data_IF_357915823386
#
_entry.id   IF_357915823386
#
_cell.length_a   1.000
_cell.length_b   1.000
_cell.length_c   1.000
_cell.angle_alpha   90.00
_cell.angle_beta   90.00
_cell.angle_gamma   90.00
#
_symmetry.space_group_name_H-M   'P 1'
#
loop_
_entity.id
_entity.type
_entity.pdbx_description
1 polymer ?
#
# COMPACT_ATOMS: atom_id res chain seq x y z
N UNK A 1 -16.93 -0.03 -29.01
CA UNK A 1 -17.87 -0.69 -28.57
C UNK A 1 -18.86 -1.50 -28.65
N UNK A 2 -19.32 -2.75 -28.42
CA UNK A 2 -20.30 -3.69 -28.41
C UNK A 2 -21.25 -3.63 -27.72
N UNK A 3 -22.35 -4.35 -28.28
CA UNK A 3 -23.45 -3.90 -26.90
C UNK A 3 -23.34 -4.50 -25.77
N UNK A 4 -22.77 -5.85 -25.76
CA UNK A 4 -21.78 -6.74 -24.28
C UNK A 4 -20.67 -6.13 -23.58
N UNK A 5 -20.35 -4.98 -24.45
CA UNK A 5 -19.38 -3.98 -23.79
C UNK A 5 -19.95 -2.95 -22.65
N UNK A 6 -20.72 -2.02 -23.49
CA UNK A 6 -21.74 -0.97 -22.83
C UNK A 6 -22.84 -1.78 -22.09
N UNK A 7 -22.73 -3.34 -21.90
CA UNK A 7 -23.48 -3.97 -20.53
C UNK A 7 -22.83 -4.18 -19.60
N UNK A 8 -21.15 -4.19 -19.60
CA UNK A 8 -20.47 -4.79 -18.17
C UNK A 8 -20.29 -3.37 -17.83
N UNK A 9 -20.43 -2.02 -18.71
CA UNK A 9 -19.94 -0.56 -17.94
C UNK A 9 -21.23 -0.19 -16.97
N UNK A 10 -22.58 -0.80 -17.28
CA UNK A 10 -23.73 -0.17 -16.93
C UNK A 10 -23.93 -0.46 -15.71
N UNK A 11 -22.65 -1.40 -15.16
CA UNK A 11 -22.88 -2.08 -13.49
C UNK A 11 -21.69 -1.48 -13.06
N UNK A 12 -20.37 -1.10 -13.27
CA UNK A 12 -19.61 0.23 -12.90
C UNK A 12 -20.53 1.50 -12.41
N UNK A 13 -19.54 2.19 -11.83
CA UNK A 13 -19.94 3.74 -11.10
C UNK A 13 -18.47 3.81 -10.53
N UNK A 14 -18.27 5.42 -11.74
CA UNK A 14 -17.02 6.27 -11.07
C UNK A 14 -17.38 7.50 -10.67
N UNK A 15 -17.17 8.15 -9.40
CA UNK A 15 -17.10 9.22 -8.90
C UNK A 15 -15.90 10.11 -8.48
N UNK A 16 -15.61 11.32 -7.97
CA UNK A 16 -14.15 11.58 -7.52
C UNK A 16 -14.70 12.68 -5.74
N UNK A 17 -14.32 12.40 -5.34
CA UNK A 17 -14.17 13.40 -4.39
C UNK A 17 -13.37 13.68 -3.09
N UNK A 18 -13.06 14.83 -2.82
CA UNK A 18 -11.56 15.14 -1.97
C UNK A 18 -10.22 14.77 -2.29
N UNK A 19 -10.27 14.56 -3.75
CA UNK A 19 -8.72 14.32 -4.20
C UNK A 19 -8.65 12.31 -4.56
N UNK A 20 -9.85 11.62 -4.28
CA UNK A 20 -10.00 10.50 -4.47
C UNK A 20 -10.90 10.30 -5.37
N UNK A 21 -10.74 9.09 -6.51
CA UNK A 21 -10.99 8.51 -7.20
C UNK A 21 -11.98 7.14 -6.94
N UNK A 22 -13.44 7.16 -6.93
CA UNK A 22 -13.88 5.77 -6.32
C UNK A 22 -14.00 4.77 -7.45
N UNK A 23 -13.92 3.95 -7.29
CA UNK A 23 -14.58 3.09 -8.60
C UNK A 23 -14.97 1.58 -8.10
N UNK A 24 -16.30 1.45 -8.54
CA UNK A 24 -17.18 0.74 -8.32
C UNK A 24 -17.21 -0.41 -9.08
N UNK A 25 -16.44 -2.11 -9.45
CA UNK A 25 -16.65 -2.43 -10.12
C UNK A 25 -17.59 -3.64 -10.03
N UNK A 26 -17.87 -4.86 -11.00
CA UNK A 26 -18.95 -5.74 -10.70
C UNK A 26 -19.06 -6.49 -11.44
N UNK A 27 -19.28 -7.89 -11.61
CA UNK A 27 -19.50 -9.46 -12.14
C UNK A 27 -18.00 -9.91 -12.98
N UNK A 28 -18.18 -10.82 -13.53
CA UNK A 28 -16.70 -11.63 -13.40
C UNK A 28 -15.47 -11.12 -13.44
N UNK A 29 -14.27 -11.64 -13.79
CA UNK A 29 -13.02 -11.02 -13.98
C UNK A 29 -12.83 -10.42 -15.09
N UNK A 30 -13.33 -11.00 -16.02
CA UNK A 30 -12.76 -10.23 -17.34
C UNK A 30 -13.82 -8.76 -17.73
N UNK A 31 -14.88 -8.70 -17.01
CA UNK A 31 -15.73 -7.83 -17.01
C UNK A 31 -15.22 -6.42 -15.77
N UNK A 32 -14.87 -7.09 -14.49
CA UNK A 32 -14.32 -5.88 -13.71
C UNK A 32 -13.25 -5.18 -14.22
N UNK A 33 -12.27 -5.98 -15.11
CA UNK A 33 -11.16 -5.84 -15.88
C UNK A 33 -11.72 -4.73 -16.59
N UNK A 34 -12.11 -5.36 -18.07
CA UNK A 34 -12.70 -3.90 -19.05
C UNK A 34 -13.14 -3.05 -18.03
N UNK A 35 -13.98 -2.29 -16.87
CA UNK A 35 -14.84 -1.36 -16.21
C UNK A 35 -14.01 -0.83 -15.93
N UNK A 36 -12.70 -1.27 -15.10
CA UNK A 36 -11.82 -0.40 -14.71
C UNK A 36 -10.58 0.13 -15.78
N UNK A 37 -10.53 -0.65 -17.07
CA UNK A 37 -9.51 -0.06 -17.82
C UNK A 37 -10.14 0.77 -18.84
N UNK A 38 -11.25 0.64 -18.69
CA UNK A 38 -12.39 1.41 -19.20
C UNK A 38 -12.20 2.97 -18.89
N UNK A 39 -13.31 3.06 -17.69
CA UNK A 39 -13.14 3.86 -16.59
C UNK A 39 -12.48 4.70 -16.32
N UNK A 40 -10.96 4.35 -16.27
CA UNK A 40 -9.65 4.83 -15.48
C UNK A 40 -8.50 5.09 -16.39
N UNK A 41 -8.50 5.04 -18.04
CA UNK A 41 -7.49 5.09 -19.30
C UNK A 41 -6.86 5.91 -18.98
N UNK A 42 -7.20 7.34 -18.02
CA UNK A 42 -6.76 8.49 -18.65
C UNK A 42 -5.33 8.41 -17.23
N UNK A 43 -6.05 8.00 -16.04
CA UNK A 43 -5.28 7.30 -15.01
C UNK A 43 -4.40 6.41 -14.71
N UNK A 44 -4.86 5.01 -15.69
CA UNK A 44 -3.77 4.05 -16.16
C UNK A 44 -2.89 4.22 -16.72
N UNK A 45 -2.84 5.42 -18.02
CA UNK A 45 -2.20 5.99 -18.88
C UNK A 45 -1.19 6.74 -17.77
N UNK A 46 -1.47 7.84 -17.01
CA UNK A 46 -0.64 8.64 -16.41
C UNK A 46 0.64 7.68 -14.86
N UNK A 47 -0.35 6.64 -14.70
CA UNK A 47 0.62 5.63 -13.93
C UNK A 47 1.75 5.26 -14.52
N UNK A 48 1.32 4.56 -15.81
CA UNK A 48 2.66 3.92 -16.92
C UNK A 48 3.40 5.13 -17.23
N UNK A 49 3.03 6.13 -17.33
CA UNK A 49 4.12 7.32 -17.74
C UNK A 49 4.81 7.50 -16.50
N UNK A 50 4.55 7.76 -15.73
CA UNK A 50 4.69 8.39 -14.51
C UNK A 50 5.85 6.95 -13.64
N UNK A 51 5.80 5.62 -13.61
CA UNK A 51 6.28 4.47 -13.23
C UNK A 51 7.61 4.41 -14.39
N UNK A 52 7.39 5.13 -15.68
CA UNK A 52 8.22 4.67 -17.06
C UNK A 52 9.58 5.89 -16.53
N UNK A 53 9.06 7.07 -16.00
CA UNK A 53 9.53 8.28 -16.15
C UNK A 53 10.58 7.95 -14.54
N UNK A 54 10.21 7.41 -13.63
CA UNK A 54 10.85 7.47 -12.29
C UNK A 54 11.91 6.37 -12.34
N UNK A 55 11.19 5.00 -13.21
CA UNK A 55 12.64 3.88 -13.39
C UNK A 55 13.89 4.01 -14.22
N UNK A 56 13.57 5.11 -15.21
CA UNK A 56 14.83 5.56 -15.37
C UNK A 56 15.47 6.47 -14.56
N UNK A 57 15.02 7.41 -14.16
CA UNK A 57 15.94 7.55 -12.83
C UNK A 57 16.63 6.92 -12.03
N UNK A 58 15.60 5.93 -11.51
CA UNK A 58 15.97 4.95 -10.30
C UNK A 58 16.86 4.17 -10.94
N UNK A 59 16.99 3.26 -11.71
CA UNK A 59 17.60 2.16 -12.38
C UNK A 59 18.13 2.53 -13.59
N UNK A 60 19.70 1.74 -13.97
CA UNK A 60 20.11 1.46 -15.08
C UNK A 60 19.34 1.04 -16.32
N UNK A 61 17.97 1.15 -16.42
CA UNK A 61 16.54 -0.25 -17.39
C UNK A 61 15.83 1.26 -17.70
N UNK A 62 15.03 0.90 -18.17
CA UNK A 62 13.75 1.19 -19.00
C UNK A 62 13.00 0.40 -17.92
N UNK A 63 11.27 1.16 -18.31
CA UNK A 63 10.36 -0.13 -18.08
C UNK A 63 10.19 -1.19 -18.79
N UNK A 64 10.23 -0.99 -19.52
CA UNK A 64 10.02 -2.46 -20.52
C UNK A 64 10.65 -3.59 -20.54
N UNK A 65 12.26 -3.23 -20.02
CA UNK A 65 13.05 -4.41 -19.86
C UNK A 65 12.14 -4.90 -18.30
N UNK A 66 11.52 -4.29 -16.73
CA UNK A 66 10.92 -5.10 -16.21
C UNK A 66 10.15 -6.03 -16.45
N UNK A 67 8.80 -4.91 -17.41
CA UNK A 67 8.06 -5.72 -18.63
C UNK A 67 8.14 -7.52 -18.75
N UNK A 68 9.43 -6.92 -19.63
CA UNK A 68 9.75 -8.44 -20.09
C UNK A 68 10.21 -9.26 -19.35
N UNK A 69 11.04 -8.63 -17.99
CA UNK A 69 11.42 -9.80 -16.73
C UNK A 69 9.80 -10.11 -16.36
N UNK A 70 8.87 -9.38 -15.90
CA UNK A 70 7.86 -10.21 -15.89
C UNK A 70 7.12 -11.20 -15.98
N UNK A 71 7.30 -11.35 -17.26
CA UNK A 71 6.69 -12.39 -18.40
C UNK A 71 7.50 -13.54 -18.02
N UNK A 72 9.01 -13.87 -17.93
CA UNK A 72 9.69 -14.66 -17.82
C UNK A 72 9.67 -14.95 -16.02
N UNK A 73 9.48 -13.92 -15.23
CA UNK A 73 9.38 -14.96 -13.87
C UNK A 73 8.11 -15.28 -13.35
N UNK A 74 6.82 -14.75 -14.01
CA UNK A 74 5.37 -14.67 -14.14
C UNK A 74 4.62 -15.46 -14.38
N UNK A 75 5.45 -16.14 -15.48
CA UNK A 75 4.62 -17.43 -16.47
C UNK A 75 4.67 -18.50 -15.59
N UNK A 76 3.16 -18.77 -15.98
CA UNK A 76 2.38 -19.76 -15.33
C UNK A 76 2.05 -19.51 -13.56
N UNK A 77 2.28 -18.75 -13.17
CA UNK A 77 2.24 -18.18 -12.12
C UNK A 77 1.33 -17.01 -11.43
N UNK A 78 0.48 -16.27 -12.59
CA UNK A 78 -0.91 -15.50 -12.29
C UNK A 78 -1.80 -16.75 -12.30
N UNK A 79 -2.49 -16.47 -11.01
CA UNK A 79 -3.82 -17.36 -11.09
C UNK A 79 -5.26 -16.61 -12.24
N UNK A 80 -5.27 -17.47 -13.24
CA UNK A 80 -6.48 -17.59 -14.20
C UNK A 80 -7.46 -16.68 -14.05
N UNK A 81 -8.14 -16.73 -12.64
CA UNK A 81 -8.79 -15.49 -12.86
C UNK A 81 -8.45 -14.18 -12.56
N UNK A 82 -7.00 -13.74 -12.00
CA UNK A 82 -6.96 -12.33 -12.16
C UNK A 82 -6.17 -12.33 -13.35
N UNK A 83 -5.61 -13.42 -14.18
CA UNK A 83 -5.29 -12.63 -15.72
C UNK A 83 -6.17 -12.15 -16.43
N UNK A 84 -7.28 -12.95 -16.35
CA UNK A 84 -8.88 -12.64 -17.53
C UNK A 84 -9.01 -11.33 -16.63
N UNK A 85 -8.92 -10.75 -15.20
CA UNK A 85 -9.28 -9.57 -15.07
C UNK A 85 -8.11 -8.25 -15.72
N UNK A 86 -7.26 -9.00 -16.01
CA UNK A 86 -5.53 -7.66 -16.41
C UNK A 86 -5.89 -7.87 -18.09
N UNK A 87 -6.55 -8.71 -18.60
CA UNK A 87 -6.55 -8.88 -19.24
C UNK A 87 -8.22 -8.37 -20.45
N UNK A 88 -8.90 -8.38 -19.72
CA UNK A 88 -10.02 -7.50 -19.37
C UNK A 88 -10.06 -5.84 -19.40
N UNK A 89 -8.99 -5.68 -18.47
CA UNK A 89 -8.36 -4.03 -18.37
C UNK A 89 -7.66 -3.91 -19.35
N UNK A 90 -6.47 -4.71 -20.10
CA UNK A 90 -6.14 -4.43 -21.26
C UNK A 90 -7.07 -4.01 -22.58
N UNK A 91 -7.91 -4.86 -22.43
CA UNK A 91 -9.34 -4.44 -23.58
C UNK A 91 -10.24 -2.85 -23.71
N UNK A 92 -10.09 -2.88 -21.91
CA UNK A 92 -10.97 -2.06 -21.57
C UNK A 92 -9.99 -0.21 -22.13
N UNK A 93 -8.69 -0.55 -22.18
CA UNK A 93 -8.15 0.30 -22.09
C UNK A 93 -7.95 0.49 -23.33
N UNK A 94 -7.78 -0.31 -24.91
CA UNK A 94 -7.84 0.09 -25.81
C UNK A 94 -9.23 0.24 -26.13
N UNK A 95 -10.52 -0.22 -25.76
CA UNK A 95 -11.34 0.50 -26.15
C UNK A 95 -11.41 1.82 -26.03
N UNK A 96 -10.78 2.62 -25.03
CA UNK A 96 -10.12 3.98 -24.09
C UNK A 96 -9.72 4.84 -25.49
N UNK A 97 -8.89 3.68 -26.09
CA UNK A 97 -7.67 4.54 -27.10
C UNK A 97 -6.61 4.78 -26.51
N UNK A 98 -6.66 3.36 -25.33
CA UNK A 98 -4.58 4.17 -24.94
C UNK A 98 -3.87 2.49 -25.37
N UNK A 99 -3.18 3.07 -26.50
CA UNK A 99 -2.71 1.64 -26.87
C UNK A 99 -1.17 1.01 -26.04
N UNK A 100 -0.62 0.53 -26.12
CA UNK A 100 0.42 -0.31 -25.67
C UNK A 100 0.84 -0.55 -24.19
N UNK A 101 -0.47 -0.72 -23.55
CA UNK A 101 -1.22 -0.97 -22.44
C UNK A 101 -1.69 -2.35 -22.04
N UNK A 102 -0.68 -3.07 -22.86
CA UNK A 102 -1.50 -4.80 -22.82
C UNK A 102 -1.17 -5.99 -21.94
N UNK A 103 -2.03 -7.06 -21.58
CA UNK A 103 -1.42 -7.91 -20.74
C UNK A 103 -0.37 -7.62 -19.34
N UNK A 104 0.81 -8.15 -20.73
CA UNK A 104 2.40 -8.08 -19.72
C UNK A 104 2.29 -6.37 -19.31
N UNK A 105 2.09 -5.69 -19.53
CA UNK A 105 2.25 -3.94 -18.95
C UNK A 105 1.88 -4.29 -17.96
N UNK A 106 0.70 -4.40 -17.83
CA UNK A 106 -0.08 -4.39 -16.20
C UNK A 106 -0.10 -5.31 -15.54
N UNK A 107 0.63 -6.88 -15.79
CA UNK A 107 1.40 -7.75 -15.00
C UNK A 107 2.46 -7.05 -14.36
N UNK A 108 3.11 -6.24 -14.83
CA UNK A 108 4.52 -5.29 -14.37
C UNK A 108 4.09 -4.49 -13.49
N UNK A 109 2.90 -3.78 -14.03
CA UNK A 109 2.64 -2.47 -12.86
C UNK A 109 1.77 -3.02 -11.45
N UNK A 110 1.24 -4.07 -11.58
CA UNK A 110 0.73 -5.10 -10.48
C UNK A 110 2.06 -5.26 -9.32
N UNK A 111 3.01 -5.60 -10.37
CA UNK A 111 4.19 -5.93 -9.69
C UNK A 111 5.46 -4.85 -9.57
N UNK A 112 4.70 -3.50 -9.66
CA UNK A 112 5.98 -2.67 -9.52
C UNK A 112 6.93 -3.14 -8.42
N UNK A 113 6.85 -2.65 -7.15
CA UNK A 113 7.33 -3.21 -6.40
C UNK A 113 8.52 -3.74 -6.34
N UNK A 114 7.47 -5.10 -6.53
CA UNK A 114 8.48 -6.36 -6.45
C UNK A 114 9.42 -6.56 -7.53
N UNK A 115 9.33 -6.01 -9.10
CA UNK A 115 10.20 -6.38 -10.18
C UNK A 115 11.28 -5.23 -9.79
N UNK A 116 11.14 -4.00 -9.49
CA UNK A 116 12.29 -2.80 -9.51
C UNK A 116 12.44 -2.65 -7.89
N UNK A 117 12.17 -3.17 -6.71
CA UNK A 117 12.32 -3.13 -5.66
C UNK A 117 13.08 -3.90 -4.70
N UNK A 118 12.80 -5.71 -5.65
CA UNK A 118 13.55 -6.70 -4.73
C UNK A 118 13.95 -7.44 -5.73
N UNK A 119 12.74 -8.11 -7.13
CA UNK A 119 13.61 -8.31 -8.05
C UNK A 119 15.21 -8.33 -8.63
N UNK A 120 15.37 -6.74 -9.03
CA UNK A 120 15.92 -6.27 -9.31
C UNK A 120 17.65 -5.89 -8.99
N UNK A 121 17.57 -5.37 -7.42
CA UNK A 121 18.31 -5.70 -6.39
C UNK A 121 18.74 -6.82 -6.24
N UNK A 122 17.90 -8.12 -6.10
CA UNK A 122 18.55 -9.48 -5.74
C UNK A 122 19.20 -9.84 -6.69
N UNK A 123 18.78 -9.89 -8.17
CA UNK A 123 19.81 -10.28 -9.39
C UNK A 123 20.91 -9.80 -9.75
N UNK A 124 21.37 -7.94 -9.11
CA UNK A 124 21.90 -7.49 -9.37
C UNK A 124 23.13 -7.46 -8.21
N UNK A 125 22.83 -8.18 -7.48
CA UNK A 125 23.57 -8.45 -5.97
C UNK A 125 24.43 -10.20 -6.16
N UNK A 126 23.61 -10.72 -7.10
CA UNK A 126 24.11 -12.14 -7.74
C UNK A 126 25.48 -11.96 -8.46
N UNK A 127 25.06 -10.93 -9.95
CA UNK A 127 25.62 -10.51 -10.63
C UNK A 127 27.40 -9.59 -9.98
N UNK A 128 26.80 -8.93 -8.82
CA UNK A 128 28.28 -7.87 -8.26
C UNK A 128 27.93 -8.04 -7.24
N UNK A 129 29.16 -8.08 -6.48
CA UNK A 129 29.12 -8.64 -4.63
C UNK A 129 28.99 -7.19 -4.04
N UNK A 130 28.35 -6.26 -4.25
CA UNK A 130 28.28 -4.71 -3.52
C UNK A 130 26.97 -4.32 -3.80
N UNK A 131 25.99 -4.74 -3.81
CA UNK A 131 24.66 -3.23 -3.85
C UNK A 131 23.66 -4.17 -3.05
N UNK A 132 23.96 -3.77 -1.58
CA UNK A 132 23.16 -3.72 -0.47
C UNK A 132 22.24 -2.82 -0.88
N UNK A 133 20.75 -3.01 -1.26
CA UNK A 133 19.60 -2.51 -1.63
C UNK A 133 19.37 -1.89 0.15
N UNK A 134 18.86 -0.73 0.67
CA UNK A 134 18.44 -0.55 1.67
C UNK A 134 16.76 0.21 1.20
N UNK A 135 16.05 -0.93 1.03
CA UNK A 135 15.04 -0.36 1.10
C UNK A 135 14.33 0.10 2.37
N UNK A 136 13.83 0.79 2.86
CA UNK A 136 13.60 1.49 4.31
C UNK A 136 12.02 0.99 4.66
N UNK A 137 11.54 1.14 3.37
CA UNK A 137 9.62 1.54 3.70
C UNK A 137 9.74 3.11 4.14
N UNK A 138 8.29 2.88 4.64
CA UNK A 138 7.80 4.55 4.94
C UNK A 138 6.76 4.62 6.40
N UNK A 139 5.28 3.58 5.34
CA UNK A 139 4.42 2.90 5.86
C UNK A 139 4.18 3.36 7.43
N UNK A 140 3.06 3.50 8.12
CA UNK A 140 2.95 3.92 9.35
C UNK A 140 1.30 3.14 10.00
N UNK A 141 1.12 2.04 10.97
CA UNK A 141 0.08 1.57 11.24
C UNK A 141 -0.26 1.32 12.29
N UNK A 142 -1.67 0.63 12.61
CA UNK A 142 -1.98 0.24 14.33
C UNK A 142 -3.15 -0.47 13.69
N UNK A 143 -3.16 -2.09 14.45
CA UNK A 143 -4.90 -1.82 14.42
C UNK A 143 -4.54 -2.86 16.43
N UNK A 144 -5.96 -2.03 16.75
CA UNK A 144 -6.17 -2.53 18.54
C UNK A 144 -7.42 -2.82 18.53
N UNK A 145 -7.62 -3.99 19.91
CA UNK A 145 -8.86 -4.35 20.02
C UNK A 145 -9.35 -5.01 21.15
N UNK A 146 -10.87 -4.72 22.12
CA UNK A 146 -10.63 -5.58 23.46
C UNK A 146 -10.68 -4.11 24.25
N UNK A 147 -9.47 -5.10 25.44
CA UNK A 147 -9.64 -3.76 26.34
C UNK A 147 -9.02 -2.07 26.17
N UNK A 148 -8.19 -2.27 24.83
CA UNK A 148 -8.03 -1.18 24.49
C UNK A 148 -8.39 0.17 23.56
N UNK A 149 -9.58 -0.57 23.03
CA UNK A 149 -10.38 0.48 22.17
C UNK A 149 -11.70 0.75 22.87
N UNK A 150 -12.49 1.74 22.72
CA UNK A 150 -13.38 2.15 23.74
C UNK A 150 -14.56 1.80 23.70
N UNK A 151 -14.74 0.50 22.73
CA UNK A 151 -16.34 -0.05 22.56
C UNK A 151 -15.77 -1.55 22.80
N UNK A 152 -14.62 -2.11 22.51
CA UNK A 152 -13.94 -3.30 22.68
C UNK A 152 -14.11 -3.66 21.28
N UNK A 153 -14.04 -2.91 20.50
CA UNK A 153 -13.96 -3.58 19.20
C UNK A 153 -12.98 -3.36 18.48
N UNK A 154 -12.78 -3.76 17.16
CA UNK A 154 -11.39 -3.38 16.19
C UNK A 154 -11.11 -2.45 15.91
N UNK A 155 -9.96 -1.81 16.04
CA UNK A 155 -9.73 -0.18 15.69
C UNK A 155 -8.29 -0.80 14.47
N UNK A 156 -8.48 0.23 13.55
CA UNK A 156 -7.49 -0.23 12.18
C UNK A 156 -7.02 0.99 11.75
N UNK A 157 -5.75 1.31 11.57
CA UNK A 157 -5.07 3.00 10.75
C UNK A 157 -4.47 2.51 9.81
N UNK A 158 -4.23 3.15 8.92
CA UNK A 158 -3.13 3.23 7.85
C UNK A 158 -2.42 4.70 7.38
N UNK A 159 -1.20 5.23 7.39
CA UNK A 159 -0.81 6.17 6.46
C UNK A 159 0.21 5.46 5.25
N UNK A 160 -0.08 5.17 3.98
CA UNK A 160 0.57 5.21 3.14
C UNK A 160 2.18 6.28 2.82
N UNK A 161 3.40 5.71 2.47
CA UNK A 161 4.52 6.21 2.24
C UNK A 161 4.95 6.01 1.08
N UNK A 162 5.49 7.25 0.64
CA UNK A 162 6.18 7.32 -1.03
C UNK A 162 6.45 8.22 -1.30
N UNK A 163 7.07 8.27 -2.33
CA UNK A 163 7.57 9.45 -3.50
C UNK A 163 6.32 10.35 -3.29
N UNK A 164 6.48 11.55 -3.27
CA UNK A 164 5.42 12.70 -3.55
C UNK A 164 4.50 12.42 -4.96
N UNK A 165 5.59 12.23 -6.34
CA UNK A 165 5.18 11.58 -7.64
C UNK A 165 4.35 10.59 -7.55
N UNK A 166 4.79 9.44 -6.64
CA UNK A 166 4.44 7.82 -7.10
C UNK A 166 3.22 7.47 -6.02
N UNK A 167 3.16 8.40 -4.71
CA UNK A 167 2.08 8.38 -3.86
C UNK A 167 0.91 9.47 -4.86
N UNK A 168 1.10 10.06 -5.65
CA UNK A 168 -0.06 10.48 -6.04
C UNK A 168 -0.84 9.91 -7.20
N UNK A 169 -0.42 8.76 -7.02
CA UNK A 169 -1.30 7.72 -8.12
C UNK A 169 -1.82 6.62 -7.39
N UNK A 170 -2.11 6.95 -6.01
CA UNK A 170 -2.35 6.00 -4.96
C UNK A 170 -3.63 6.32 -4.55
N UNK A 171 -4.51 7.09 -5.32
CA UNK A 171 -5.59 7.87 -5.29
C UNK A 171 -7.41 7.22 -5.53
N UNK A 172 -6.85 6.03 -6.08
CA UNK A 172 -8.26 5.24 -6.11
C UNK A 172 -8.49 3.99 -4.99
N UNK A 173 -9.99 4.83 -4.55
CA UNK A 173 -10.57 3.67 -3.75
C UNK A 173 -11.57 2.82 -4.68
N UNK A 174 -10.52 1.72 -4.55
CA UNK A 174 -11.93 0.62 -5.38
C UNK A 174 -12.75 -0.42 -4.53
N UNK A 175 -14.64 -0.41 -5.06
CA UNK A 175 -14.79 -1.12 -4.54
C UNK A 175 -15.06 -2.37 -5.64
N UNK A 176 -14.98 -3.54 -4.93
CA UNK A 176 -14.75 -4.73 -5.90
C UNK A 176 -15.94 -5.87 -5.43
N UNK A 177 -16.74 -6.03 -6.20
CA UNK A 177 -18.02 -6.96 -6.43
C UNK A 177 -17.78 -8.11 -6.97
N UNK A 178 -16.60 -9.21 -6.64
CA UNK A 178 -16.74 -9.90 -7.66
C UNK A 178 -18.38 -11.16 -7.37
N UNK A 179 -18.39 -11.82 -8.87
CA UNK A 179 -19.01 -13.16 -8.88
C UNK A 179 -18.59 -14.08 -7.65
N UNK A 180 -17.47 -14.49 -7.39
CA UNK A 180 -17.13 -15.52 -6.40
C UNK A 180 -16.23 -14.23 -5.23
N UNK A 181 -16.47 -15.42 -4.49
CA UNK A 181 -15.87 -14.93 -2.79
C UNK A 181 -16.39 -14.12 -2.25
N UNK A 182 -15.63 -12.90 -1.58
CA UNK A 182 -15.67 -11.69 -1.13
C UNK A 182 -15.96 -10.39 -1.35
N UNK A 183 -16.96 -9.94 -1.15
CA UNK A 183 -16.55 -8.10 -1.70
C UNK A 183 -15.39 -6.92 -1.02
N UNK A 184 -14.77 -6.18 -1.32
CA UNK A 184 -13.44 -5.68 -0.93
C UNK A 184 -13.94 -4.47 -1.67
N UNK A 185 -13.32 -3.73 -0.22
CA UNK A 185 -13.56 -1.90 -0.84
C UNK A 185 -12.03 -1.58 -0.05
N UNK A 186 -11.17 -0.88 -1.15
CA UNK A 186 -9.42 -0.80 -0.55
C UNK A 186 -9.07 0.71 -1.22
N UNK A 187 -8.04 1.04 -0.85
CA UNK A 187 -7.33 2.10 -1.19
C UNK A 187 -6.49 1.30 -2.77
N UNK A 188 -6.44 2.08 -3.67
CA UNK A 188 -5.40 1.28 -4.75
C UNK A 188 -4.86 2.00 -5.50
N UNK A 189 -4.08 1.32 -6.46
CA UNK A 189 -3.96 2.60 -7.88
C UNK A 189 -4.33 1.99 -8.95
N UNK A 190 -4.58 3.20 -9.73
CA UNK A 190 -5.71 3.00 -11.35
C UNK A 190 -4.72 2.04 -12.41
N UNK A 191 -5.46 0.71 -12.51
CA UNK A 191 -4.47 -0.69 -13.15
C UNK A 191 -4.12 -1.76 -11.99
N UNK A 192 -4.22 -1.51 -10.94
CA UNK A 192 -4.22 -2.41 -10.11
C UNK A 192 -5.22 -3.03 -9.53
N UNK A 193 -5.02 -4.51 -9.42
CA UNK A 193 -5.75 -5.48 -8.97
C UNK A 193 -6.18 -6.40 -7.60
N UNK A 194 -5.05 -5.40 -6.78
CA UNK A 194 -4.66 -5.27 -5.51
C UNK A 194 -4.67 -3.83 -4.65
N UNK A 195 -4.60 -3.83 -3.55
CA UNK A 195 -4.02 -2.60 -2.84
C UNK A 195 -2.83 -1.66 -3.20
N UNK A 196 -1.86 -2.68 -3.54
CA UNK A 196 -0.42 -1.54 -3.48
C UNK A 196 0.27 -0.81 -2.51
N UNK A 197 -0.79 -0.75 -1.80
CA UNK A 197 -0.70 0.25 -0.63
C UNK A 197 -0.46 -0.07 0.99
N UNK A 198 -1.61 -1.31 0.81
CA UNK A 198 -2.31 -2.29 1.15
C UNK A 198 -3.19 -1.25 2.77
N UNK A 199 -4.68 -1.31 2.00
CA UNK A 199 -5.50 -0.74 3.39
C UNK A 199 -7.00 -1.55 2.50
N UNK A 200 -7.37 -1.95 3.48
CA UNK A 200 -9.05 -3.10 2.73
C UNK A 200 -9.52 -3.29 3.85
N UNK A 201 -11.03 -3.40 3.60
CA UNK A 201 -12.22 -3.97 4.06
C UNK A 201 -13.14 -4.52 3.37
N UNK A 202 -13.20 -6.46 4.00
CA UNK A 202 -13.46 -7.65 3.15
C UNK A 202 -14.90 -7.89 3.44
N UNK A 203 -16.09 -7.72 2.89
CA UNK A 203 -17.56 -8.52 3.17
C UNK A 203 -17.27 -10.03 4.31
N UNK A 204 -15.94 -10.49 3.89
CA UNK A 204 -15.58 -11.17 5.01
C UNK A 204 -15.66 -11.00 6.86
N UNK A 205 -15.51 -9.69 6.68
CA UNK A 205 -15.55 -8.85 8.25
C UNK A 205 -13.97 -8.82 8.55
N UNK A 206 -12.90 -9.34 7.66
CA UNK A 206 -11.73 -8.96 7.83
C UNK A 206 -11.28 -7.18 7.16
N UNK A 207 -10.45 -6.60 8.00
CA UNK A 207 -9.75 -5.70 7.58
C UNK A 207 -8.20 -5.56 7.65
N UNK A 208 -7.52 -5.12 7.34
CA UNK A 208 -5.97 -4.79 7.05
C UNK A 208 -5.56 -3.96 6.22
N UNK A 209 -4.48 -4.01 6.59
CA UNK A 209 -3.41 -3.03 6.29
C UNK A 209 -1.84 -3.90 6.29
N UNK A 210 -0.49 -3.23 5.60
CA UNK A 210 0.49 -3.66 5.89
C UNK A 210 1.18 -2.24 6.32
N UNK A 211 3.31 -2.81 6.57
CA UNK A 211 3.45 -1.56 6.66
C UNK A 211 5.25 -2.64 5.87
N UNK A 212 6.05 -2.54 4.78
CA UNK A 212 7.05 -3.00 4.05
C UNK A 212 8.14 -2.88 5.39
N UNK A 213 8.18 -4.54 5.47
CA UNK A 213 10.04 -4.37 6.08
C UNK A 213 10.99 -4.03 5.87
N UNK A 214 11.45 -3.02 6.37
CA UNK A 214 12.57 -2.55 5.63
C UNK A 214 14.02 -3.22 5.94
N UNK A 215 15.01 -2.91 4.84
CA UNK A 215 16.24 -3.22 5.00
C UNK A 215 16.18 -4.74 4.67
N UNK A 216 14.84 -5.45 4.31
CA UNK A 216 14.77 -7.04 4.00
C UNK A 216 16.03 -6.95 2.32
N UNK A 217 16.45 -8.19 2.19
CA UNK A 217 17.24 -8.98 1.27
C UNK A 217 16.90 -10.83 1.28
N UNK A 218 16.02 -10.95 -0.34
CA UNK A 218 15.48 -12.08 -0.68
C UNK A 218 14.63 -12.28 -1.79
N UNK A 219 14.77 -13.09 -2.31
CA UNK A 219 14.11 -13.12 -3.60
C UNK A 219 14.26 -14.63 -4.00
N UNK A 220 13.07 -15.41 -4.54
CA UNK A 220 12.88 -16.66 -4.86
C UNK A 220 11.85 -16.40 -5.94
N UNK A 221 12.77 -16.92 -7.04
CA UNK A 221 12.04 -16.75 -8.62
C UNK A 221 11.15 -17.62 -8.93
N UNK A 222 10.37 -19.08 -8.23
CA UNK A 222 10.25 -20.14 -8.61
C UNK A 222 8.53 -19.18 -7.41
N UNK A 223 8.40 -18.45 -6.72
CA UNK A 223 7.29 -18.20 -5.66
C UNK A 223 6.34 -17.15 -6.70
N UNK A 224 5.47 -17.40 -6.28
CA UNK A 224 4.29 -16.04 -6.73
C UNK A 224 4.19 -14.97 -6.42
N UNK A 225 4.30 -14.01 -6.96
CA UNK A 225 4.40 -12.34 -6.75
C UNK A 225 3.10 -12.28 -5.94
N UNK A 226 3.31 -11.07 -4.92
CA UNK A 226 2.58 -10.75 -3.73
C UNK A 226 1.15 -10.53 -3.59
N UNK A 227 0.85 -9.44 -5.19
CA UNK A 227 -0.05 -8.96 -5.46
C UNK A 227 -1.48 -9.82 -5.60
N UNK A 228 -0.88 -11.24 -6.04
CA UNK A 228 -2.07 -12.39 -6.88
C UNK A 228 -1.91 -13.02 -5.40
N UNK A 229 -1.00 -13.11 -4.34
CA UNK A 229 -2.19 -13.71 -2.92
C UNK A 229 -2.65 -12.62 -1.91
N UNK A 230 -2.31 -11.46 -1.78
CA UNK A 230 -2.77 -10.40 -1.20
C UNK A 230 -4.53 -10.44 -1.58
N UNK A 231 -4.27 -10.06 -3.29
CA UNK A 231 -5.80 -10.19 -3.82
C UNK A 231 -6.40 -11.60 -3.74
N UNK A 232 -5.80 -13.03 -3.59
CA UNK A 232 -7.01 -13.79 -3.29
C UNK A 232 -7.42 -13.93 -2.12
N UNK A 233 -6.27 -13.32 -1.06
CA UNK A 233 -6.70 -13.74 0.21
C UNK A 233 -7.75 -12.53 1.02
N UNK A 234 -7.76 -11.47 0.28
CA UNK A 234 -8.80 -10.73 0.41
C UNK A 234 -9.95 -11.07 -0.21
N UNK A 235 -10.14 -11.62 -1.16
CA UNK A 235 -11.60 -12.20 -1.59
C UNK A 235 -11.67 -13.46 -1.36
N UNK A 236 -11.23 -14.67 -0.99
CA UNK A 236 -11.34 -15.73 0.08
C UNK A 236 -11.31 -16.19 1.14
N UNK A 237 -10.70 -15.86 1.88
CA UNK A 237 -10.09 -15.69 3.36
C UNK A 237 -11.92 -15.29 3.67
N UNK A 238 -11.87 -16.51 4.98
CA UNK A 238 -12.94 -16.38 5.50
C UNK A 238 -12.82 -15.66 6.90
N UNK A 239 -11.28 -15.75 7.70
CA UNK A 239 -10.74 -16.13 8.97
C UNK A 239 -9.25 -15.55 8.91
N UNK A 240 -8.61 -15.09 9.66
CA UNK A 240 -7.46 -14.54 9.94
C UNK A 240 -6.12 -15.84 9.29
N UNK A 241 -6.48 -16.95 10.22
CA UNK A 241 -6.02 -18.17 10.07
C UNK A 241 -5.65 -18.70 8.22
N UNK A 242 -6.85 -18.70 7.39
CA UNK A 242 -7.09 -18.88 6.50
C UNK A 242 -6.17 -17.97 5.59
N UNK A 243 -6.28 -16.40 5.94
CA UNK A 243 -5.98 -15.40 5.39
C UNK A 243 -4.02 -15.14 5.14
N UNK A 244 -3.74 -16.00 6.33
CA UNK A 244 -2.11 -15.65 6.76
C UNK A 244 -2.10 -17.02 5.87
N UNK A 245 -2.75 -18.33 5.94
CA UNK A 245 -2.22 -19.70 4.99
C UNK A 245 -2.28 -19.30 3.38
N UNK A 246 -2.89 -18.30 2.91
CA UNK A 246 -3.01 -18.12 1.69
C UNK A 246 -1.61 -16.99 1.28
N UNK A 247 -1.19 -16.47 1.78
CA UNK A 247 -0.17 -15.55 1.75
C UNK A 247 1.26 -16.29 2.42
N UNK A 248 1.34 -17.04 2.49
CA UNK A 248 2.35 -18.30 3.13
C UNK A 248 2.69 -19.03 2.00
N UNK A 249 1.29 -19.71 0.71
CA UNK A 249 1.31 -20.05 0.11
C UNK A 249 2.37 -19.73 -1.58
N UNK A 250 3.27 -20.24 -1.48
CA UNK A 250 4.14 -19.84 -3.13
C UNK A 250 4.93 -18.42 -2.55
N UNK A 251 5.13 -18.06 -1.42
CA UNK A 251 5.87 -17.06 -1.16
C UNK A 251 6.77 -16.71 -1.23
N UNK A 252 7.41 -15.57 -2.63
CA UNK A 252 8.93 -15.51 -3.55
C UNK A 252 9.39 -14.41 -2.51
N UNK A 253 9.13 -14.09 -1.14
CA UNK A 253 10.06 -13.31 -0.43
C UNK A 253 10.04 -11.44 -1.01
N UNK A 254 9.18 -11.07 -1.83
CA UNK A 254 9.00 -9.91 -2.46
C UNK A 254 7.95 -9.58 -2.02
N UNK A 255 7.85 -7.91 -1.71
CA UNK A 255 7.20 -7.09 -0.96
C UNK A 255 6.88 -7.62 0.81
N UNK A 256 8.21 -8.27 1.28
CA UNK A 256 8.29 -8.61 2.29
C UNK A 256 7.52 -7.39 3.77
N UNK A 257 6.52 -7.80 4.12
CA UNK A 257 5.04 -6.82 5.15
C UNK A 257 5.16 -7.55 6.69
N UNK A 258 4.99 -6.47 7.05
CA UNK A 258 4.42 -6.56 8.68
C UNK A 258 2.27 -6.21 8.34
N UNK A 259 2.21 -7.65 7.86
CA UNK A 259 0.43 -7.45 7.95
C UNK A 259 -0.26 -7.22 9.41
N UNK A 260 -1.33 -6.09 9.45
CA UNK A 260 -1.82 -6.14 10.65
C UNK A 260 -3.34 -6.33 9.94
N UNK A 261 -3.88 -7.23 11.16
CA UNK A 261 -5.04 -7.83 10.61
C UNK A 261 -6.16 -7.68 11.74
N UNK A 262 -7.77 -7.41 11.02
CA UNK A 262 -8.81 -7.46 12.09
C UNK A 262 -9.63 -8.65 12.23
N UNK A 263 -10.56 -8.95 12.90
CA UNK A 263 -11.78 -9.61 12.29
C UNK A 263 -12.77 -9.33 13.32
N UNK A 264 -13.98 -8.10 12.81
CA UNK A 264 -14.37 -7.07 12.34
C UNK A 264 -15.83 -8.39 14.07
N UNK A 265 -15.89 -9.47 13.10
CA UNK A 265 -16.79 -10.62 13.47
C UNK A 265 -16.74 -11.44 15.03
N UNK A 266 -15.19 -11.73 14.88
CA UNK A 266 -14.71 -12.34 16.16
C UNK A 266 -13.99 -11.25 17.50
N UNK A 267 -13.80 -10.41 17.05
CA UNK A 267 -12.72 -8.80 17.77
C UNK A 267 -11.08 -9.51 17.75
N UNK A 268 -10.94 -10.54 17.30
CA UNK A 268 -9.93 -10.82 16.91
C UNK A 268 -8.60 -9.96 15.75
N UNK A 269 -7.42 -9.70 16.55
CA UNK A 269 -6.50 -9.27 15.92
C UNK A 269 -5.53 -9.93 15.73
N UNK A 270 -4.95 -9.56 14.41
CA UNK A 270 -3.41 -10.87 14.31
C UNK A 270 -2.40 -9.32 13.57
N UNK A 271 -1.30 -10.11 13.72
CA UNK A 271 0.18 -9.78 12.78
C UNK A 271 0.62 -10.67 12.25
N UNK A 272 1.12 -11.06 10.78
CA UNK A 272 1.89 -11.99 10.18
C UNK A 272 2.94 -11.14 9.57
N UNK A 273 4.42 -10.96 10.21
CA UNK A 273 5.49 -11.01 9.56
C UNK A 273 5.85 -11.90 8.61
N UNK A 274 5.92 -11.35 7.37
CA UNK A 274 6.43 -12.45 6.34
C UNK A 274 7.44 -12.07 5.60
N UNK A 275 8.93 -12.64 6.08
CA UNK A 275 9.82 -12.70 5.07
C UNK A 275 10.06 -13.56 3.69
N UNK A 276 10.87 -14.29 3.58
CA UNK A 276 11.10 -15.30 2.72
C UNK A 276 11.08 -16.53 3.45
N UNK A 277 12.54 -16.81 4.46
CA UNK A 277 12.44 -17.81 4.94
C UNK A 277 11.76 -17.82 6.27
N UNK A 278 11.55 -16.86 6.94
CA UNK A 278 10.70 -16.64 8.66
C UNK A 278 9.47 -15.96 7.95
N UNK A 279 8.97 -16.49 9.29
CA UNK A 279 7.53 -15.83 9.26
C UNK A 279 7.26 -15.89 10.84
N UNK A 280 6.16 -15.38 11.12
CA UNK A 280 5.44 -15.10 12.52
C UNK A 280 4.04 -14.82 12.24
N UNK A 281 3.10 -15.11 12.66
CA UNK A 281 1.91 -15.15 13.03
C UNK A 281 1.07 -15.38 14.22
N UNK A 282 0.96 -14.18 14.45
CA UNK A 282 0.69 -13.76 16.21
C UNK A 282 -1.01 -13.15 16.25
N UNK A 283 -2.12 -13.76 17.24
CA UNK A 283 -3.08 -13.20 16.99
C UNK A 283 -3.54 -12.76 19.18
N UNK A 284 -4.65 -12.04 19.11
CA UNK A 284 -5.03 -11.98 20.79
C UNK A 284 -6.66 -11.14 19.94
N UNK A 285 -7.45 -11.20 21.31
CA UNK A 285 -8.85 -10.67 21.23
C UNK A 285 -8.48 -9.44 22.68
N UNK A 286 -7.51 -8.89 23.18
CA UNK A 286 -6.89 -7.95 23.51
C UNK A 286 -5.67 -7.51 23.80
N UNK A 287 -5.28 -6.28 23.09
CA UNK A 287 -4.48 -5.70 22.57
C UNK A 287 -4.31 -5.09 21.24
N UNK A 288 -3.07 -5.09 20.35
CA UNK A 288 -2.63 -4.08 19.40
C UNK A 288 -1.19 -4.64 19.16
N UNK A 289 -1.18 -4.31 18.07
CA UNK A 289 0.05 -4.30 16.63
C UNK A 289 0.05 -3.39 15.67
N UNK A 290 1.34 -2.92 16.15
CA UNK A 290 1.46 -1.71 15.41
C UNK A 290 2.79 -1.81 14.08
N UNK A 291 2.68 -1.20 12.73
CA UNK A 291 3.64 -1.49 12.19
C UNK A 291 4.04 -0.03 11.48
N UNK A 292 5.61 -0.15 11.37
CA UNK A 292 6.42 0.98 11.14
C UNK A 292 7.94 0.46 10.39
N UNK A 293 7.96 -0.43 9.59
CA UNK A 293 8.79 -0.65 8.42
C UNK A 293 9.86 -1.69 9.14
N UNK A 294 10.10 -2.12 10.32
CA UNK A 294 11.33 -2.82 11.34
C UNK A 294 10.04 -4.32 11.86
N UNK A 295 10.95 -5.13 11.52
CA UNK A 295 10.43 -6.85 11.93
C UNK A 295 10.54 -6.97 13.32
N UNK A 296 9.21 -7.12 14.00
CA UNK A 296 9.21 -7.35 15.45
C UNK A 296 9.60 -8.86 15.73
N UNK A 297 9.58 -9.72 14.91
CA UNK A 297 10.20 -11.23 15.08
C UNK A 297 11.68 -11.25 14.83
N UNK A 298 12.50 -11.72 15.44
CA UNK A 298 13.64 -11.69 15.88
C UNK A 298 14.08 -12.37 14.33
N UNK A 299 13.83 -13.34 14.23
CA UNK A 299 14.31 -14.06 13.23
C UNK A 299 14.33 -13.70 11.87
N UNK A 300 13.01 -13.10 11.08
CA UNK A 300 12.89 -12.38 10.18
C UNK A 300 13.58 -10.76 10.09
N UNK A 301 13.98 -10.56 11.25
CA UNK A 301 14.84 -9.08 11.39
C UNK A 301 16.32 -9.74 11.55
N UNK A 302 17.06 -10.85 12.14
CA UNK A 302 18.20 -10.96 12.08
C UNK A 302 18.49 -11.64 10.97
N UNK A 303 18.02 -12.72 10.51
CA UNK A 303 18.49 -13.37 9.08
C UNK A 303 18.10 -12.81 7.81
N UNK A 304 17.13 -11.71 8.08
CA UNK A 304 16.84 -11.37 6.29
C UNK A 304 16.60 -9.99 6.35
N UNK A 305 17.23 -9.20 7.22
CA UNK A 305 17.27 -7.74 7.02
C UNK A 305 18.43 -6.96 7.86
N UNK A 306 18.99 -5.97 7.45
CA UNK A 306 20.11 -5.39 7.79
C UNK A 306 19.86 -4.10 8.79
N UNK A 307 18.63 -4.18 9.45
CA UNK A 307 18.28 -2.93 10.50
C UNK A 307 18.85 -3.33 11.62
N UNK A 308 19.32 -2.07 12.06
CA UNK A 308 19.20 -2.33 13.34
C UNK A 308 18.18 -2.23 14.62
N UNK A 309 17.69 -3.20 15.40
CA UNK A 309 16.70 -3.14 16.02
C UNK A 309 16.55 -1.92 17.17
N UNK A 310 17.52 -1.55 17.62
CA UNK A 310 18.15 -0.39 18.59
C UNK A 310 18.48 1.08 18.44
N UNK A 311 18.44 1.05 17.34
CA UNK A 311 18.91 2.46 16.30
C UNK A 311 17.92 3.31 16.21
N UNK A 312 17.66 4.14 17.71
CA UNK A 312 16.64 4.91 17.38
C UNK A 312 16.78 6.43 16.64
N UNK A 313 18.23 6.36 15.37
CA UNK A 313 18.17 7.63 14.76
C UNK A 313 17.47 7.12 13.69
N UNK A 314 17.05 5.85 13.90
CA UNK A 314 16.46 5.00 11.96
C UNK A 314 14.59 5.68 12.08
N UNK A 315 14.40 6.00 11.31
CA UNK A 315 12.79 6.35 11.03
C UNK A 315 11.76 5.46 11.37
N UNK A 316 12.05 4.01 11.39
CA UNK A 316 11.44 2.82 11.79
C UNK A 316 11.07 2.14 12.78
N UNK A 317 12.31 2.71 13.79
CA UNK A 317 12.86 2.81 15.11
C UNK A 317 12.30 3.65 16.18
N UNK A 318 12.27 4.76 15.49
CA UNK A 318 12.09 6.26 15.89
C UNK A 318 10.07 6.12 16.59
N UNK A 319 9.35 5.54 15.26
CA UNK A 319 8.17 5.39 14.58
C UNK A 319 7.59 4.67 15.22
N UNK A 320 8.60 3.26 15.91
CA UNK A 320 7.67 2.07 16.66
C UNK A 320 7.54 2.48 18.33
N UNK A 321 9.29 3.03 18.41
CA UNK A 321 8.71 3.79 20.57
C UNK A 321 7.22 4.38 20.10
N UNK A 322 7.26 5.24 19.07
CA UNK A 322 6.37 6.60 19.23
C UNK A 322 4.83 5.69 18.99
N UNK A 323 4.68 4.86 18.43
CA UNK A 323 3.28 4.07 18.47
C UNK A 323 3.14 3.61 19.80
N UNK A 324 4.14 2.81 20.28
CA UNK A 324 3.96 2.25 21.41
C UNK A 324 3.81 2.96 22.85
N UNK A 325 4.13 4.72 22.61
CA UNK A 325 3.67 5.62 23.75
C UNK A 325 2.28 6.17 23.25
N UNK A 326 1.61 6.03 22.13
CA UNK A 326 0.48 7.17 21.75
C UNK A 326 -1.08 5.35 22.14
N UNK A 327 -0.23 4.77 21.81
CA UNK A 327 -1.32 3.31 21.89
C UNK A 327 -1.35 3.19 23.80
N UNK A 328 -0.51 3.15 24.28
CA UNK A 328 -0.10 2.78 25.71
C UNK A 328 -1.09 4.16 26.27
N UNK A 329 -0.89 4.99 26.00
CA UNK A 329 -1.33 6.57 26.83
C UNK A 329 -2.72 6.57 26.75
N UNK A 330 -3.43 6.19 25.08
CA UNK A 330 -4.51 5.79 24.60
C UNK A 330 -5.62 4.81 25.33
N UNK A 331 -4.94 3.77 26.11
CA UNK A 331 -5.87 2.43 26.74
C UNK A 331 -6.78 2.27 26.84
N UNK A 332 -7.56 1.78 26.32
CA UNK A 332 -8.92 2.24 26.77
C UNK A 332 -9.90 3.11 26.34
N UNK A 333 -9.50 3.85 25.17
CA UNK A 333 -10.06 5.35 24.72
C UNK A 333 -9.78 5.17 23.36
N UNK A 334 -9.02 4.35 22.57
CA UNK A 334 -8.64 4.50 21.30
C UNK A 334 -10.18 4.00 20.44
N UNK A 335 -10.14 4.80 19.13
CA UNK A 335 -11.44 5.48 18.67
C UNK A 335 -10.80 5.71 17.04
N UNK A 336 -11.48 5.41 16.15
CA UNK A 336 -11.44 5.81 14.79
C UNK A 336 -11.27 7.40 14.51
N UNK A 337 -11.72 8.00 15.71
CA UNK A 337 -11.62 9.67 15.65
C UNK A 337 -10.09 10.23 16.36
N UNK A 338 -9.78 9.04 17.25
CA UNK A 338 -8.12 9.05 17.83
C UNK A 338 -7.02 9.03 16.77
N UNK A 339 -7.49 7.49 16.09
CA UNK A 339 -6.55 6.85 15.11
C UNK A 339 -6.32 7.93 13.76
N UNK A 340 -7.20 9.12 13.28
CA UNK A 340 -7.05 9.59 12.88
C UNK A 340 -5.79 10.50 13.26
N UNK A 341 -5.59 11.23 14.48
CA UNK A 341 -5.59 11.71 14.99
C UNK A 341 -3.75 11.36 15.13
N UNK A 342 -3.90 9.72 15.46
CA UNK A 342 -2.23 9.76 15.94
C UNK A 342 -1.78 9.42 14.29
N UNK A 343 -2.57 9.27 13.43
CA UNK A 343 -1.81 9.27 11.44
C UNK A 343 -0.73 10.28 11.39
N UNK A 344 -1.43 11.76 12.29
CA UNK A 344 -1.10 12.76 12.07
C UNK A 344 0.18 13.54 13.00
N UNK A 345 0.55 12.52 13.94
CA UNK A 345 1.54 13.04 14.88
C UNK A 345 2.77 13.00 14.43
N UNK A 346 3.35 13.83 14.82
CA UNK A 346 4.53 14.45 14.89
C UNK A 346 5.98 14.21 15.70
N UNK A 347 5.67 13.66 16.80
CA UNK A 347 6.42 13.50 17.30
C UNK A 347 7.61 12.57 17.49
N UNK A 348 8.70 13.41 17.30
CA UNK A 348 10.11 12.62 17.08
C UNK A 348 10.90 11.89 18.35
N UNK A 349 10.65 10.60 18.14
CA UNK A 349 10.92 9.97 19.55
C UNK A 349 12.76 10.22 19.86
N UNK A 350 13.63 10.51 18.70
CA UNK A 350 14.91 10.57 19.39
C UNK A 350 15.15 11.94 19.28
N UNK A 351 14.53 13.05 18.83
CA UNK A 351 14.43 14.57 19.17
C UNK A 351 14.25 15.15 20.12
N UNK A 352 12.74 14.27 20.66
CA UNK A 352 11.88 14.41 21.80
C UNK A 352 11.32 15.68 21.70
N UNK A 353 11.06 16.25 20.47
CA UNK A 353 10.01 17.21 20.32
C UNK A 353 9.32 16.95 18.94
N UNK A 354 8.39 17.86 19.11
CA UNK A 354 7.84 17.92 17.33
C UNK A 354 8.60 18.20 16.60
N UNK A 355 8.67 17.65 15.43
CA UNK A 355 9.36 17.80 14.32
C UNK A 355 8.38 16.42 12.92
N UNK A 356 7.93 17.65 12.25
CA UNK A 356 7.22 16.90 10.94
C UNK A 356 8.74 16.17 10.19
N UNK A 357 9.29 15.21 9.87
CA UNK A 357 10.24 14.67 9.19
C UNK A 357 9.86 13.22 9.08
N UNK A 358 11.31 12.34 8.86
CA UNK A 358 11.24 11.23 8.40
C UNK A 358 10.93 10.28 9.91
N UNK A 359 11.14 10.83 10.71
CA UNK A 359 10.77 10.07 12.11
C UNK A 359 9.62 10.16 13.28
N UNK A 360 8.37 10.68 12.25
CA UNK A 360 7.43 11.22 12.76
C UNK A 360 6.37 9.99 12.19
N UNK A 361 5.03 9.94 12.90
CA UNK A 361 4.29 8.59 12.22
C UNK A 361 3.50 9.22 11.00
N UNK A 362 3.32 10.92 10.87
CA UNK A 362 3.36 11.15 9.45
C UNK A 362 4.21 11.78 9.42
N UNK A 363 4.89 10.77 7.95
CA UNK A 363 6.24 11.29 7.63
C UNK A 363 6.22 12.56 6.62
N UNK A 364 7.05 13.21 6.60
CA UNK A 364 7.47 14.53 5.88
C UNK A 364 9.67 14.43 5.42
N UNK A 365 9.46 13.65 4.44
CA UNK A 365 10.85 14.22 3.71
C UNK A 365 11.47 15.18 3.45
N UNK A 366 10.62 16.00 2.86
CA UNK A 366 10.58 17.01 2.09
C UNK A 366 11.17 18.38 3.15
N UNK A 367 10.65 17.57 4.37
CA UNK A 367 11.04 18.93 5.78
C UNK A 367 12.39 18.64 6.13
N UNK A 368 12.91 17.55 5.89
CA UNK A 368 14.73 17.00 6.62
C UNK A 368 15.36 17.37 5.84
N UNK A 369 16.21 18.41 6.59
CA UNK A 369 17.47 18.91 6.38
C UNK A 369 19.00 18.11 6.49
N UNK A 370 18.95 17.05 7.14
CA UNK A 370 20.18 16.42 7.07
C UNK A 370 20.77 16.78 8.39
N UNK A 371 20.47 17.86 8.70
CA UNK A 371 21.10 18.10 10.41
C UNK A 371 21.24 16.63 11.33
N UNK A 372 20.23 15.47 11.00
CA UNK A 372 20.12 14.24 11.99
C UNK A 372 20.79 13.48 10.79
N UNK A 373 20.92 12.24 11.32
CA UNK A 373 21.16 11.09 10.33
C UNK A 373 19.81 10.43 9.72
N UNK A 374 20.07 10.80 8.43
CA UNK A 374 19.18 10.33 7.44
C UNK A 374 19.45 9.93 6.13
N UNK A 375 18.62 8.77 5.54
CA UNK A 375 19.05 7.59 5.05
C UNK A 375 18.87 8.33 3.63
N UNK A 376 17.92 9.02 3.15
CA UNK A 376 17.55 9.89 2.28
C UNK A 376 18.43 10.79 2.06
N UNK A 377 18.52 11.36 0.71
CA UNK A 377 19.07 12.63 0.51
C UNK A 377 17.97 13.52 1.29
N UNK A 378 18.72 14.90 1.97
CA UNK A 378 17.99 16.16 2.06
C UNK A 378 16.81 16.62 1.16
N UNK A 379 16.03 16.74 1.67
CA UNK A 379 14.64 17.61 1.13
C UNK A 379 13.83 16.42 0.43
N UNK A 380 13.73 15.13 0.01
CA UNK A 380 13.71 13.99 -0.78
C UNK A 380 11.50 14.86 -0.54
N UNK A 381 11.12 15.02 -2.06
CA UNK A 381 9.59 14.87 -2.05
C UNK A 381 8.83 13.78 -1.83
N UNK A 382 8.98 12.91 -0.47
CA UNK A 382 8.29 12.69 0.12
C UNK A 382 7.67 12.09 1.26
N UNK A 383 6.85 11.02 1.79
CA UNK A 383 6.32 10.94 3.16
C UNK A 383 5.01 10.56 3.43
N UNK A 384 3.99 10.67 4.09
CA UNK A 384 2.60 10.19 4.31
C UNK A 384 1.73 11.08 2.85
N UNK A 385 1.03 9.74 2.48
CA UNK A 385 0.53 10.42 0.74
C UNK A 385 -0.88 10.34 1.29
N UNK A 386 -1.28 9.78 2.40
CA UNK A 386 -3.14 9.25 2.85
C UNK A 386 -3.15 8.78 4.08
N UNK A 387 -4.45 8.96 4.53
CA UNK A 387 -4.47 8.50 5.97
C UNK A 387 -5.99 7.75 5.89
N UNK A 388 -5.82 6.22 6.66
CA UNK A 388 -6.78 5.77 6.28
C UNK A 388 -7.43 5.06 7.81
N UNK A 389 -8.40 4.80 7.86
CA UNK A 389 -9.12 4.67 9.56
C UNK A 389 -10.31 4.35 9.44
N UNK A 390 -10.44 2.27 10.09
CA UNK A 390 -11.76 1.74 10.62
C UNK A 390 -11.94 1.08 11.89
N UNK A 391 -13.37 1.48 11.87
CA UNK A 391 -13.64 0.88 13.01
C UNK A 391 -14.36 -0.53 13.00
N UNK A 392 -15.07 -1.33 13.72
CA UNK A 392 -15.96 -2.36 13.96
C UNK A 392 -17.38 -2.22 13.26
N UNK A 393 -17.78 -0.86 13.64
CA UNK A 393 -19.07 -0.27 12.91
C UNK A 393 -18.52 -0.18 11.40
N UNK A 394 -17.83 0.81 11.11
CA UNK A 394 -17.24 1.35 9.55
C UNK A 394 -16.75 0.26 9.03
N UNK A 395 -16.29 -1.01 9.27
CA UNK A 395 -16.26 -2.47 8.87
C UNK A 395 -17.41 -3.06 7.89
N UNK A 396 -18.54 -3.18 9.21
CA UNK A 396 -19.50 -4.01 8.74
C UNK A 396 -20.59 -3.16 7.88
N UNK A 397 -20.44 -1.68 7.73
CA UNK A 397 -21.07 -1.03 6.66
C UNK A 397 -20.48 -0.49 5.20
N UNK A 398 -19.09 -1.92 4.93
CA UNK A 398 -18.39 -1.90 3.86
C UNK A 398 -18.10 -0.53 3.76
N UNK A 399 -17.35 0.38 4.58
CA UNK A 399 -16.98 1.88 5.02
C UNK A 399 -15.67 1.99 5.31
N UNK A 400 -15.09 2.97 5.06
CA UNK A 400 -13.98 3.88 5.94
C UNK A 400 -13.86 5.21 5.76
N UNK A 401 -12.45 5.87 6.94
CA UNK A 401 -12.58 7.06 6.37
C UNK A 401 -11.63 6.99 5.86
N UNK A 402 -11.12 8.00 4.87
CA UNK A 402 -10.16 8.39 4.15
C UNK A 402 -9.85 10.35 4.20
N UNK A 403 -8.39 9.93 3.78
CA UNK A 403 -7.95 11.45 3.78
C UNK A 403 -7.01 11.59 2.06
N UNK A 404 -7.28 12.20 1.75
CA UNK A 404 -6.06 12.68 0.71
C UNK A 404 -5.16 13.44 0.56
N UNK A 405 -3.57 13.59 0.56
CA UNK A 405 -2.49 14.26 0.61
C UNK A 405 -2.26 13.59 2.36
N UNK A 406 -0.94 14.45 2.86
CA UNK A 406 -0.85 14.18 3.98
C UNK A 406 -1.67 13.87 5.20
N UNK A 407 -1.20 12.81 5.74
CA UNK A 407 -2.42 12.87 7.22
C UNK A 407 -2.66 14.14 8.37
N UNK A 408 -1.59 14.28 8.19
CA UNK A 408 -1.68 15.77 9.32
C UNK A 408 -2.15 16.61 8.68
N UNK A 409 -2.25 17.22 7.16
CA UNK A 409 -2.83 17.87 6.04
C UNK A 409 -2.25 19.04 6.03
N UNK A 410 -0.58 19.10 6.09
CA UNK A 410 -0.01 20.24 5.89
C UNK A 410 0.10 20.00 4.08
N UNK A 411 -0.45 21.16 3.67
CA UNK A 411 0.11 20.76 2.23
C UNK A 411 1.71 21.17 1.63
N UNK A 412 1.38 20.65 0.09
CA UNK A 412 2.53 20.94 -0.98
C UNK A 412 2.48 21.54 -1.93
N UNK A 413 3.38 22.18 -2.26
CA UNK A 413 3.09 23.14 -3.44
C UNK A 413 4.67 22.58 -4.18
N UNK A 414 4.20 22.17 -5.46
CA UNK A 414 5.30 21.60 -5.97
C UNK A 414 6.06 22.47 -7.04
N UNK A 415 5.56 23.85 -7.38
CA UNK A 415 6.49 25.24 -8.07
C UNK A 415 7.57 25.70 -6.72
N UNK A 416 6.77 25.59 -5.51
CA UNK A 416 7.30 26.67 -4.64
C UNK A 416 8.47 25.87 -4.13
N UNK A 417 8.40 24.25 -4.03
CA UNK A 417 8.97 23.15 -3.49
C UNK A 417 10.51 22.97 -4.53
N UNK A 418 10.22 22.83 -5.99
CA UNK A 418 11.32 22.90 -7.37
C UNK A 418 11.94 24.38 -7.30
N UNK A 419 11.51 25.49 -6.84
CA UNK A 419 11.83 26.61 -6.81
C UNK A 419 13.27 26.53 -5.38
N UNK A 420 13.05 25.91 -4.32
CA UNK A 420 13.68 25.62 -3.61
C UNK A 420 14.75 24.72 -3.67
N UNK A 421 14.80 23.54 -4.24
CA UNK A 421 14.65 22.09 -3.99
C UNK A 421 15.33 22.04 -5.54
N UNK A 422 15.59 22.60 -6.65
CA UNK A 422 16.56 22.22 -7.70
C UNK A 422 17.60 21.41 -7.82
N UNK A 423 17.98 20.86 -7.16
CA UNK A 423 18.22 19.21 -7.32
C UNK A 423 17.46 17.86 -7.68
N UNK A 424 15.62 18.24 -7.22
CA UNK A 424 14.55 17.52 -8.06
C UNK A 424 14.19 18.52 -8.68
N UNK A 425 14.76 19.38 -9.72
CA UNK A 425 13.88 19.52 -10.65
C UNK A 425 13.67 18.72 -12.10
N UNK A 426 14.13 17.71 -12.21
CA UNK A 426 13.62 16.42 -13.02
C UNK A 426 12.30 15.88 -12.45
N UNK A 427 12.31 16.11 -11.54
CA UNK A 427 10.61 15.50 -11.21
C UNK A 427 9.28 16.25 -11.69
N UNK A 428 10.05 17.79 -12.70
CA UNK A 428 8.75 18.87 -12.81
C UNK A 428 7.88 18.06 -14.02
N UNK A 429 6.94 18.10 -13.49
CA UNK A 429 5.80 17.29 -14.98
C UNK A 429 4.97 15.90 -14.00
N UNK A 430 6.09 15.40 -13.04
CA UNK A 430 5.80 14.44 -12.70
C UNK A 430 5.10 14.37 -10.66
N UNK A 431 5.68 15.31 -10.19
CA UNK A 431 5.55 16.20 -9.09
C UNK A 431 4.65 16.98 -9.09
N UNK A 432 2.87 16.79 -8.53
CA UNK A 432 2.00 17.22 -8.54
C UNK A 432 1.63 17.85 -6.94
N UNK A 433 1.21 18.92 -6.88
CA UNK A 433 0.68 19.86 -5.84
C UNK A 433 -0.49 18.98 -4.78
N UNK A 434 -0.12 18.77 -3.60
CA UNK A 434 -0.60 17.84 -2.18
C UNK A 434 -1.45 19.05 -2.05
N UNK A 435 -2.68 19.20 -2.14
CA UNK A 435 -3.34 20.48 -1.16
C UNK A 435 -4.30 20.13 0.11
N UNK A 436 -3.99 20.43 1.10
CA UNK A 436 -4.83 20.06 2.42
C UNK A 436 -6.48 19.40 1.98
N UNK A 437 -6.70 18.02 2.13
CA UNK A 437 -8.01 17.64 2.17
C UNK A 437 -8.77 17.23 3.18
N UNK A 438 -9.89 17.53 3.23
CA UNK A 438 -10.86 16.34 4.18
C UNK A 438 -10.76 15.27 4.42
N UNK A 439 -11.10 14.77 6.12
CA UNK A 439 -11.63 13.72 5.84
C UNK A 439 -12.71 13.42 4.96
N UNK A 440 -12.66 12.18 4.87
CA UNK A 440 -14.21 11.80 4.22
C UNK A 440 -14.62 10.18 4.07
N UNK A 441 -16.18 9.59 4.27
CA UNK A 441 -15.83 8.37 4.62
C UNK A 441 -16.57 7.39 3.20
N UNK A 442 -15.70 7.02 2.84
CA UNK A 442 -15.82 5.70 1.83
C UNK A 442 -16.77 4.48 1.87
N UNK A 443 -17.93 4.25 1.20
CA UNK A 443 -18.75 2.96 1.60
C UNK A 443 -19.10 2.18 0.25
N UNK A 444 -19.50 1.23 0.45
CA UNK A 444 -19.64 0.14 -1.10
C UNK A 444 -20.86 0.77 -1.92
N UNK A 445 -20.85 0.65 -2.60
CA UNK A 445 -22.06 1.06 -3.81
C UNK A 445 -23.58 -0.21 -3.52
N UNK A 446 -24.63 0.41 -3.81
CA UNK A 446 -25.74 -0.39 -3.50
C UNK A 446 -26.19 -0.28 -2.28
N UNK A 447 -26.12 0.03 -1.40
CA UNK A 447 -26.75 0.19 0.00
C UNK A 447 -27.94 1.53 0.33
N UNK A 448 -29.02 1.08 -0.26
CA UNK A 448 -30.21 2.17 0.04
C UNK A 448 -30.76 1.57 1.21
#
# INVERSE_FOLDING_TARGET
MSSQEKEWLSHATRSEREGWIYLHQEDGPRERGFQQGYLLAPEIEKCLQTERYETYWSVPRDFDFFVAQGKILFDGKIPEEQAEELRGMALGLERAGIEGAGYDVLVAHNAYIELVGYWWPWAREKEAERVKNISLGGCSSFVATGSWTADGGVVLAHNTWFSYSEGALCNLVLDVAPEKGFRMIMQSVPGCIHSATDFFVCSSGIVGSETTIGGFSGYDTSGTPEFCRARKAMQYAGSLDEWAKILLEGNNGAYANSWLLGDVRTGEIARLELGLKHHKFEKTKDGYYCGSNIAEDRDVLLDETNLNFSDIRLSAVSRRLRWHELLKENRSKITVESAKAFLADHYDSYLQREHPGCRSLCGHHELETGETFIVHPPFRPGGAVDGKAVDTRLAREMSFWARWGNSCGIPFTAAEYLAQHPQYEWLRGYLPDRPTREWVVFEETGKK
#
